data_IF_002334179839
#
_entry.id   IF_002334179839
#
_cell.length_a   1.000
_cell.length_b   1.000
_cell.length_c   1.000
_cell.angle_alpha   90.00
_cell.angle_beta   90.00
_cell.angle_gamma   90.00
#
_symmetry.space_group_name_H-M   'P 1'
#
loop_
_entity.id
_entity.type
_entity.pdbx_description
1 polymer ?
#
# COMPACT_ATOMS: atom_id res chain seq x y z
N UNK A 1 32.19 32.94 3.67
CA UNK A 1 30.96 32.99 3.13
C UNK A 1 30.83 31.05 2.68
N UNK A 2 31.74 30.77 2.12
CA UNK A 2 31.69 29.29 1.83
C UNK A 2 31.74 28.08 3.28
N UNK A 3 32.35 28.51 4.03
CA UNK A 3 32.27 27.51 5.62
C UNK A 3 31.29 27.64 5.70
N UNK A 4 30.56 28.76 5.76
CA UNK A 4 29.41 28.86 6.84
C UNK A 4 28.36 27.88 5.68
N UNK A 5 28.11 28.02 4.16
CA UNK A 5 27.27 27.02 3.58
C UNK A 5 27.71 25.46 3.55
N UNK A 6 29.06 25.24 3.84
CA UNK A 6 29.69 23.78 3.59
C UNK A 6 29.12 23.19 5.29
N UNK A 7 29.19 24.21 6.64
CA UNK A 7 28.67 24.13 7.72
C UNK A 7 27.24 23.34 7.53
N UNK A 8 26.50 24.61 7.32
CA UNK A 8 24.63 24.46 6.96
C UNK A 8 24.49 23.07 6.31
N UNK A 9 25.17 22.94 5.00
CA UNK A 9 24.87 21.84 4.57
C UNK A 9 25.25 20.42 5.14
N UNK A 10 26.45 20.24 6.25
CA UNK A 10 26.26 18.57 6.81
C UNK A 10 25.47 18.72 8.24
N UNK A 11 24.74 19.90 8.85
CA UNK A 11 24.17 19.77 9.43
C UNK A 11 22.84 19.21 9.02
N UNK A 12 22.15 20.24 8.17
CA UNK A 12 20.89 19.46 7.27
C UNK A 12 21.36 18.01 6.64
N UNK A 13 22.75 17.13 6.22
CA UNK A 13 22.39 15.84 6.15
C UNK A 13 22.88 15.09 7.10
N UNK A 14 23.00 15.67 8.72
CA UNK A 14 23.13 14.50 10.06
C UNK A 14 22.19 14.72 10.43
N UNK A 15 20.96 15.77 10.12
CA UNK A 15 19.14 15.57 10.53
C UNK A 15 18.70 14.92 9.91
N UNK A 16 18.52 14.90 8.37
CA UNK A 16 18.29 13.98 7.43
C UNK A 16 18.61 12.43 7.93
N UNK A 17 19.89 12.24 8.16
CA UNK A 17 20.22 10.60 8.28
C UNK A 17 19.46 10.10 9.53
N UNK A 18 19.81 10.95 10.81
CA UNK A 18 18.69 10.85 12.29
C UNK A 18 17.32 10.67 12.08
N UNK A 19 16.83 11.32 11.26
CA UNK A 19 14.76 11.45 10.62
C UNK A 19 15.17 10.10 9.99
N UNK A 20 15.46 9.83 8.93
CA UNK A 20 15.16 8.75 8.20
C UNK A 20 15.03 7.47 8.87
N UNK A 21 16.13 7.42 9.72
CA UNK A 21 16.38 6.06 10.63
C UNK A 21 15.70 6.22 11.65
N UNK A 22 14.95 7.26 11.73
CA UNK A 22 13.47 7.29 12.98
C UNK A 22 12.16 6.71 12.08
N UNK A 23 12.44 7.25 10.99
CA UNK A 23 11.09 7.04 10.50
C UNK A 23 11.16 5.94 9.77
N UNK A 24 11.88 5.15 9.22
CA UNK A 24 11.82 3.65 8.76
C UNK A 24 11.49 2.82 9.62
N UNK A 25 11.85 3.00 10.77
CA UNK A 25 11.60 2.32 12.25
C UNK A 25 9.99 2.12 12.43
N UNK A 26 9.59 3.41 12.46
CA UNK A 26 8.36 3.65 12.32
C UNK A 26 7.29 3.03 11.36
N UNK A 27 7.69 3.13 9.98
CA UNK A 27 7.16 3.00 9.20
C UNK A 27 7.31 1.48 9.08
N UNK A 28 8.18 0.26 9.44
CA UNK A 28 8.42 -1.15 9.49
C UNK A 28 7.49 -1.40 10.31
N UNK A 29 7.29 -0.76 11.43
CA UNK A 29 6.54 -1.32 12.91
C UNK A 29 5.32 -1.23 12.56
N UNK A 30 4.78 0.05 11.56
CA UNK A 30 3.41 -0.13 10.81
C UNK A 30 3.08 -1.04 10.30
N UNK A 31 3.96 -2.10 9.33
CA UNK A 31 3.73 -3.13 8.42
C UNK A 31 3.80 -3.95 9.93
N UNK A 32 4.76 -3.80 10.48
CA UNK A 32 5.04 -5.35 11.39
C UNK A 32 3.81 -5.32 12.41
N UNK A 33 3.33 -4.61 12.58
CA UNK A 33 2.02 -4.55 13.60
C UNK A 33 0.73 -3.96 12.78
N UNK A 34 0.15 -4.43 11.99
CA UNK A 34 -0.78 -3.43 10.78
C UNK A 34 -2.13 -3.43 11.92
N UNK A 35 -2.61 -1.76 11.29
CA UNK A 35 -3.37 -0.84 11.90
C UNK A 35 -2.67 -0.28 13.14
N UNK A 36 -1.69 -0.48 13.85
CA UNK A 36 -0.90 0.25 15.27
C UNK A 36 -0.66 1.76 14.24
N UNK A 37 -1.15 3.02 14.99
CA UNK A 37 -0.51 3.79 14.82
C UNK A 37 0.35 4.37 15.57
N UNK A 38 1.58 4.70 14.18
CA UNK A 38 2.35 5.57 14.83
C UNK A 38 2.73 6.61 14.37
N UNK A 39 3.17 7.56 14.71
CA UNK A 39 3.34 9.15 14.65
C UNK A 39 4.77 9.29 14.04
N UNK A 40 4.60 9.46 12.94
CA UNK A 40 6.24 9.95 12.00
C UNK A 40 6.73 11.36 12.74
N UNK A 41 7.67 11.24 12.41
CA UNK A 41 8.93 12.63 13.08
C UNK A 41 8.04 13.59 12.09
N UNK A 42 8.66 14.59 12.31
CA UNK A 42 8.17 16.21 11.62
C UNK A 42 9.22 16.53 10.33
N UNK A 43 9.41 16.21 9.73
CA UNK A 43 10.45 16.42 8.44
C UNK A 43 10.87 18.23 8.42
N UNK A 44 11.62 18.47 9.48
CA UNK A 44 11.66 19.61 9.42
C UNK A 44 12.75 20.75 8.71
N UNK A 45 13.26 19.27 7.98
CA UNK A 45 14.44 19.61 6.38
C UNK A 45 13.45 19.97 5.53
N UNK A 46 12.13 19.38 4.96
CA UNK A 46 11.58 19.93 4.24
C UNK A 46 11.30 21.50 4.06
N UNK A 47 11.75 21.58 3.16
CA UNK A 47 11.04 23.45 2.66
C UNK A 47 10.47 23.45 1.03
N UNK A 48 9.68 24.04 0.92
CA UNK A 48 9.00 24.42 -0.34
C UNK A 48 8.51 23.42 -0.86
N UNK A 49 7.65 22.85 -0.22
CA UNK A 49 6.80 21.25 -0.50
C UNK A 49 6.09 21.64 -1.81
N UNK A 50 5.81 20.83 -2.54
CA UNK A 50 5.28 20.67 -3.65
C UNK A 50 3.38 21.30 -3.96
N UNK A 51 2.81 21.61 -4.25
CA UNK A 51 1.44 21.70 -4.31
C UNK A 51 0.88 21.04 -5.69
N UNK A 52 -0.48 20.15 -5.43
CA UNK A 52 -1.38 19.76 -6.45
C UNK A 52 -2.75 20.65 -6.38
N UNK A 53 -3.42 20.39 -7.26
CA UNK A 53 -5.20 21.30 -7.17
C UNK A 53 -5.88 19.60 -6.83
N UNK A 54 -7.09 20.18 -5.82
CA UNK A 54 -7.60 19.23 -5.05
C UNK A 54 -9.12 19.62 -5.72
N UNK A 55 -9.59 18.76 -6.30
CA UNK A 55 -10.84 19.28 -6.77
C UNK A 55 -12.12 19.42 -5.52
N UNK A 56 -11.55 18.56 -4.49
CA UNK A 56 -13.16 18.24 -2.87
C UNK A 56 -12.56 20.03 -2.38
N UNK A 57 -11.54 20.45 -2.81
CA UNK A 57 -10.71 22.11 -1.34
C UNK A 57 -10.93 23.20 -2.69
N UNK A 58 -11.51 22.81 -3.85
CA UNK A 58 -11.01 23.74 -5.40
C UNK A 58 -10.30 24.45 -4.84
N UNK A 59 -8.91 24.18 -4.40
CA UNK A 59 -7.66 25.18 -4.46
C UNK A 59 -6.82 24.54 -4.78
N UNK A 60 -5.04 24.84 -4.82
CA UNK A 60 -3.99 24.70 -4.56
C UNK A 60 -3.84 24.15 -3.13
N UNK A 61 -3.53 23.05 -2.79
CA UNK A 61 -2.82 22.36 -1.43
C UNK A 61 -1.46 21.83 -1.49
N UNK A 62 -0.53 22.29 -0.38
CA UNK A 62 0.64 21.52 -0.18
C UNK A 62 0.25 19.94 -0.22
N UNK A 63 1.31 18.85 -0.61
CA UNK A 63 1.54 17.77 -0.23
C UNK A 63 1.87 17.47 0.95
N UNK A 64 1.24 16.00 1.54
CA UNK A 64 0.96 15.88 3.17
C UNK A 64 2.93 15.05 2.98
N UNK A 65 3.20 16.77 4.08
CA UNK A 65 4.62 16.45 4.07
C UNK A 65 5.29 15.46 5.13
N UNK A 66 4.52 14.82 5.58
CA UNK A 66 4.96 13.42 6.28
C UNK A 66 4.80 12.33 5.35
N UNK A 67 4.08 12.10 4.45
CA UNK A 67 4.02 11.30 3.33
C UNK A 67 5.45 11.29 2.25
N UNK A 68 5.43 12.68 2.14
CA UNK A 68 7.15 13.02 1.53
C UNK A 68 8.06 12.56 2.31
N UNK A 69 8.08 12.92 3.55
CA UNK A 69 9.07 12.29 4.60
C UNK A 69 9.58 11.23 4.63
N UNK A 70 8.16 10.02 4.60
CA UNK A 70 8.43 9.04 4.34
C UNK A 70 9.16 8.33 2.90
N UNK A 71 8.46 9.08 2.24
CA UNK A 71 9.34 8.68 0.25
C UNK A 71 10.99 8.98 0.37
N UNK A 72 11.21 10.68 1.25
CA UNK A 72 12.33 10.95 1.41
C UNK A 72 13.11 9.82 2.39
N UNK A 73 12.77 9.09 2.72
CA UNK A 73 13.17 7.93 3.39
C UNK A 73 13.39 6.84 3.30
N UNK A 74 12.40 6.38 1.83
CA UNK A 74 12.09 4.73 1.24
C UNK A 74 13.20 4.97 0.01
N UNK A 75 12.74 6.67 -0.36
CA UNK A 75 13.36 6.76 -2.22
C UNK A 75 14.77 6.56 -2.35
N UNK A 76 15.22 6.12 -3.38
CA UNK A 76 17.04 6.26 -3.63
C UNK A 76 17.10 5.86 -5.17
N UNK A 77 17.95 6.06 -5.53
CA UNK A 77 18.35 5.71 -6.98
C UNK A 77 18.59 4.18 -7.68
N UNK A 78 18.10 3.24 -6.48
CA UNK A 78 17.71 1.88 -7.26
C UNK A 78 16.04 1.79 -7.79
N UNK A 79 15.14 2.52 -6.99
CA UNK A 79 13.90 2.38 -6.66
C UNK A 79 13.35 3.28 -7.76
N UNK A 80 12.08 3.03 -8.02
CA UNK A 80 11.12 4.07 -9.10
C UNK A 80 9.72 4.34 -8.36
N UNK A 81 9.20 5.53 -8.62
CA UNK A 81 8.08 5.94 -8.27
C UNK A 81 7.32 6.47 -9.12
N UNK A 82 5.71 6.70 -8.56
CA UNK A 82 4.62 7.47 -9.56
C UNK A 82 3.91 7.96 -8.60
N UNK A 83 3.55 9.30 -8.71
CA UNK A 83 2.68 10.14 -8.11
C UNK A 83 1.12 10.68 -8.65
N UNK A 84 0.26 10.40 -7.62
CA UNK A 84 -1.39 10.83 -8.14
C UNK A 84 -2.20 11.43 -7.41
N UNK A 85 -2.89 12.26 -8.21
CA UNK A 85 -3.42 13.18 -7.15
C UNK A 85 -5.09 13.68 -7.84
N UNK A 86 -6.46 13.57 -6.62
CA UNK A 86 -7.73 13.70 -7.34
C UNK A 86 -8.18 12.61 -8.22
N UNK A 87 -7.78 11.19 -8.26
CA UNK A 87 -7.42 10.17 -8.86
C UNK A 87 -6.98 10.37 -10.59
N UNK A 88 -5.74 11.40 -10.60
CA UNK A 88 -5.21 11.18 -12.08
C UNK A 88 -3.41 10.89 -11.76
N UNK A 89 -2.66 10.12 -12.33
CA UNK A 89 -1.00 10.22 -12.60
C UNK A 89 -0.69 11.95 -13.05
N UNK A 90 0.41 11.97 -12.62
CA UNK A 90 1.22 13.24 -12.46
C UNK A 90 1.83 12.71 -13.57
N UNK A 91 2.14 14.02 -14.59
CA UNK A 91 3.29 13.74 -15.72
C UNK A 91 4.56 13.79 -15.14
N UNK A 92 5.72 13.27 -15.68
CA UNK A 92 6.90 13.55 -15.38
C UNK A 92 7.40 14.52 -15.69
N UNK A 93 6.33 15.93 -16.16
CA UNK A 93 7.10 17.41 -16.09
C UNK A 93 6.54 17.97 -15.30
N UNK A 94 5.83 17.15 -14.38
CA UNK A 94 5.12 17.67 -12.68
C UNK A 94 6.35 18.65 -11.83
N UNK A 95 5.82 19.07 -11.50
CA UNK A 95 6.77 20.25 -10.59
C UNK A 95 7.59 19.30 -9.20
N UNK A 96 6.28 18.56 -8.87
CA UNK A 96 6.35 17.72 -7.64
C UNK A 96 7.07 16.36 -7.59
N UNK A 97 7.05 16.01 -9.34
CA UNK A 97 7.72 14.61 -9.41
C UNK A 97 9.00 15.04 -9.73
N UNK A 98 9.45 16.14 -10.57
CA UNK A 98 10.57 16.44 -11.05
C UNK A 98 11.25 17.06 -8.97
N UNK A 99 10.47 17.68 -8.02
CA UNK A 99 10.89 17.94 -6.27
C UNK A 99 11.46 16.53 -5.81
N UNK A 100 10.90 15.46 -6.30
CA UNK A 100 10.90 14.42 -5.48
C UNK A 100 12.31 13.51 -6.04
N UNK A 101 12.47 13.34 -7.11
CA UNK A 101 13.18 13.15 -8.26
C UNK A 101 14.62 13.12 -7.87
N UNK A 102 14.71 14.67 -7.96
CA UNK A 102 15.95 15.83 -7.44
C UNK A 102 16.50 15.54 -5.92
N UNK A 103 15.69 15.33 -5.18
CA UNK A 103 16.05 15.09 -3.77
C UNK A 103 16.50 13.84 -3.37
N UNK A 104 15.95 12.39 -3.99
CA UNK A 104 16.28 11.58 -3.78
C UNK A 104 16.81 10.61 -4.52
N UNK A 105 17.50 11.10 -5.83
CA UNK A 105 17.83 10.26 -7.08
C UNK A 105 17.51 9.21 -7.78
N UNK A 106 15.82 9.02 -7.21
CA UNK A 106 14.96 8.18 -7.65
C UNK A 106 14.20 8.69 -8.83
N UNK A 107 13.60 7.79 -9.57
CA UNK A 107 13.02 8.30 -11.00
C UNK A 107 11.76 8.35 -10.99
N UNK A 108 11.27 8.36 -11.95
CA UNK A 108 9.64 8.08 -12.07
C UNK A 108 9.74 7.45 -12.96
N UNK A 109 8.26 6.69 -12.76
CA UNK A 109 8.23 5.13 -13.71
C UNK A 109 6.69 5.10 -13.97
N UNK A 110 5.83 4.50 -14.96
CA UNK A 110 5.36 3.60 -15.19
C UNK A 110 4.36 3.10 -14.07
N UNK A 111 2.92 3.38 -13.86
CA UNK A 111 2.38 2.46 -12.65
C UNK A 111 2.46 1.39 -12.19
N UNK A 112 2.79 0.53 -13.11
CA UNK A 112 2.85 -1.03 -13.63
C UNK A 112 4.42 -1.10 -13.24
N UNK A 113 5.40 -0.54 -12.96
CA UNK A 113 6.61 -0.39 -12.46
C UNK A 113 7.67 0.06 -12.09
N UNK A 114 6.09 0.87 -10.85
CA UNK A 114 6.73 2.13 -9.88
C UNK A 114 6.44 1.02 -8.78
N UNK A 115 7.86 0.95 -8.07
CA UNK A 115 8.23 0.80 -6.71
C UNK A 115 7.29 1.05 -5.45
N UNK A 116 7.34 2.41 -5.65
CA UNK A 116 6.37 3.44 -5.10
C UNK A 116 5.20 3.84 -5.61
N UNK A 117 3.98 4.44 -4.72
CA UNK A 117 2.69 5.15 -5.43
C UNK A 117 2.74 5.81 -4.34
N UNK A 118 2.34 7.44 -4.70
CA UNK A 118 1.78 8.39 -3.92
C UNK A 118 0.16 8.71 -4.35
N UNK A 119 -0.64 8.34 -3.91
CA UNK A 119 -2.10 9.17 -3.52
C UNK A 119 -1.81 10.54 -2.47
N UNK A 120 -1.63 11.62 -3.27
CA UNK A 120 -1.57 12.89 -2.49
C UNK A 120 -3.29 13.39 -1.82
N UNK A 121 -4.12 12.68 -2.09
CA UNK A 121 -5.36 12.58 -0.94
C UNK A 121 -5.64 11.10 -1.27
N UNK A 122 -6.58 10.80 0.16
CA UNK A 122 -7.71 9.78 -0.15
C UNK A 122 -8.49 9.25 -1.34
N UNK A 123 -8.19 9.19 -2.43
CA UNK A 123 -8.52 8.58 -4.05
C UNK A 123 -7.72 8.98 -4.36
N UNK A 124 -7.52 7.37 -5.04
CA UNK A 124 -6.75 7.09 -6.12
C UNK A 124 -7.67 7.20 -7.53
N UNK A 125 -9.05 6.68 -7.36
CA UNK A 125 -10.41 7.01 -8.21
C UNK A 125 -9.83 5.59 -9.47
N UNK A 126 -9.35 4.70 -9.10
CA UNK A 126 -8.84 3.24 -9.85
C UNK A 126 -7.41 2.94 -9.55
N UNK A 127 -6.97 3.86 -9.94
CA UNK A 127 -5.56 3.88 -10.65
C UNK A 127 -4.79 3.32 -9.36
N UNK A 128 -5.31 2.49 -8.03
CA UNK A 128 -4.52 1.87 -7.47
C UNK A 128 -4.20 0.19 -7.95
N UNK A 129 -5.29 -0.05 -9.06
CA UNK A 129 -5.56 -1.44 -9.39
C UNK A 129 -4.46 -1.35 -11.01
N UNK A 130 -3.61 -0.50 -11.04
CA UNK A 130 -2.52 -0.31 -12.49
C UNK A 130 -1.17 -0.42 -11.63
N UNK A 131 -0.89 -0.57 -10.31
CA UNK A 131 -0.17 -0.75 -9.48
C UNK A 131 0.89 -2.58 -9.76
N UNK A 132 2.09 -2.56 -9.75
CA UNK A 132 2.50 -4.01 -9.89
C UNK A 132 2.26 -4.90 -8.24
N UNK A 133 1.56 -5.97 -8.56
CA UNK A 133 0.93 -6.96 -7.38
C UNK A 133 2.09 -7.45 -6.74
N UNK A 134 3.29 -7.53 -8.19
CA UNK A 134 4.33 -8.46 -7.80
C UNK A 134 4.00 -10.18 -8.34
N UNK A 135 4.80 -10.96 -8.35
CA UNK A 135 4.44 -12.46 -9.12
C UNK A 135 4.54 -13.24 -7.40
N UNK A 136 4.48 -14.67 -7.94
CA UNK A 136 4.21 -15.74 -6.96
C UNK A 136 5.54 -16.28 -6.71
N UNK A 137 6.57 -16.28 -7.31
CA UNK A 137 7.91 -15.77 -7.63
C UNK A 137 8.70 -15.23 -7.05
N UNK A 138 8.20 -13.48 -7.07
CA UNK A 138 8.84 -12.23 -6.68
C UNK A 138 7.71 -11.69 -6.05
N UNK A 139 6.90 -12.01 -4.98
CA UNK A 139 6.11 -11.14 -4.25
C UNK A 139 6.68 -9.74 -4.02
N UNK A 140 8.04 -9.68 -3.77
CA UNK A 140 8.62 -8.41 -2.94
C UNK A 140 8.76 -7.25 -4.10
N UNK A 141 8.78 -7.78 -5.43
CA UNK A 141 8.89 -6.97 -6.46
C UNK A 141 7.38 -5.69 -6.55
N UNK A 142 6.00 -6.20 -6.02
CA UNK A 142 5.13 -5.34 -5.91
C UNK A 142 5.54 -4.07 -5.58
N UNK A 143 4.57 -3.21 -5.75
CA UNK A 143 4.92 -2.00 -5.44
C UNK A 143 4.00 -1.51 -4.31
N UNK A 144 4.94 -0.88 -3.07
CA UNK A 144 4.17 -0.24 -2.20
C UNK A 144 3.17 0.93 -2.08
N UNK A 145 2.03 1.34 -1.75
CA UNK A 145 1.58 2.59 -2.48
C UNK A 145 1.27 3.27 -1.00
N UNK A 146 0.99 4.99 -0.80
CA UNK A 146 0.83 5.91 -0.07
C UNK A 146 -0.26 6.33 0.17
N UNK A 147 -1.28 6.87 0.82
CA UNK A 147 -2.43 7.52 0.66
C UNK A 147 -1.82 8.86 1.61
N UNK A 148 -2.78 9.83 1.51
CA UNK A 148 -2.50 10.43 2.16
C UNK A 148 -3.88 11.01 2.47
N UNK A 149 -4.63 10.85 4.08
CA UNK A 149 -5.44 10.84 4.53
C UNK A 149 -5.73 12.25 5.39
N UNK A 150 -7.17 12.64 5.68
CA UNK A 150 -7.46 13.77 6.30
C UNK A 150 -6.73 13.57 8.31
N UNK A 151 -7.62 12.27 8.63
CA UNK A 151 -6.82 12.26 10.33
C UNK A 151 -7.37 10.51 9.94
N UNK A 152 -6.96 9.92 10.85
CA UNK A 152 -6.57 8.67 11.51
C UNK A 152 -6.81 8.55 13.32
N UNK A 153 -7.51 7.69 13.46
CA UNK A 153 -8.05 6.96 15.03
C UNK A 153 -7.45 5.57 15.19
N UNK A 154 -7.46 5.04 16.14
CA UNK A 154 -7.91 3.88 16.54
C UNK A 154 -8.98 3.83 17.65
N UNK A 155 -9.14 3.01 18.06
CA UNK A 155 -10.26 2.49 18.99
C UNK A 155 -10.25 3.29 20.23
N UNK A 156 -9.14 4.49 20.56
CA UNK A 156 -9.43 5.20 21.45
C UNK A 156 -10.05 6.48 21.20
N UNK A 157 -10.05 6.84 20.37
CA UNK A 157 -10.48 8.31 19.85
C UNK A 157 -11.67 7.80 18.97
N UNK A 158 -12.87 8.62 18.93
CA UNK A 158 -14.31 8.51 17.89
C UNK A 158 -14.08 9.77 17.34
N UNK A 159 -13.38 9.21 15.91
CA UNK A 159 -14.18 10.07 14.49
C UNK A 159 -15.20 10.21 13.95
N UNK A 160 -15.87 11.63 13.59
CA UNK A 160 -16.85 12.18 13.51
C UNK A 160 -16.97 12.80 12.36
N UNK A 161 -18.14 12.71 11.58
CA UNK A 161 -18.15 13.11 10.18
C UNK A 161 -18.81 11.67 8.73
N UNK A 162 -19.50 12.72 8.20
CA UNK A 162 -20.24 11.62 7.22
C UNK A 162 -19.02 10.78 6.64
N UNK A 163 -18.07 11.48 6.29
CA UNK A 163 -17.03 10.68 5.30
C UNK A 163 -16.09 9.74 6.01
N UNK A 164 -16.19 9.36 7.55
CA UNK A 164 -15.38 8.60 8.76
C UNK A 164 -15.84 6.99 7.91
N UNK A 165 -14.53 6.67 7.12
CA UNK A 165 -14.27 4.98 6.94
C UNK A 165 -14.68 4.44 8.47
N UNK A 166 -15.31 3.42 9.01
CA UNK A 166 -14.62 2.21 9.44
C UNK A 166 -14.21 1.27 9.15
N UNK A 167 -13.31 0.52 9.61
CA UNK A 167 -13.39 -0.97 9.00
C UNK A 167 -12.54 -1.62 10.41
N UNK A 168 -12.64 -3.11 10.56
CA UNK A 168 -11.57 -3.94 11.07
C UNK A 168 -10.44 -4.72 10.29
N UNK A 169 -9.14 -5.19 11.16
CA UNK A 169 -8.02 -5.80 10.48
C UNK A 169 -7.98 -6.83 11.51
N UNK A 170 -7.38 -7.97 10.48
CA UNK A 170 -7.02 -9.18 11.38
C UNK A 170 -6.24 -9.50 10.35
N UNK A 171 -4.93 -10.77 10.95
CA UNK A 171 -4.08 -11.30 10.49
C UNK A 171 -3.21 -10.88 10.96
N UNK A 172 -1.43 -11.47 10.65
CA UNK A 172 -0.52 -11.52 10.51
C UNK A 172 0.06 -10.07 11.68
N UNK A 173 0.16 -10.27 12.63
CA UNK A 173 0.98 -9.51 13.50
C UNK A 173 -0.33 -8.61 14.28
N UNK A 174 -1.26 -8.88 14.34
CA UNK A 174 -2.72 -8.61 15.21
C UNK A 174 -3.08 -9.51 16.04
N UNK A 175 -2.56 -9.64 16.95
CA UNK A 175 -3.36 -10.73 17.87
C UNK A 175 -4.94 -11.09 18.01
N UNK A 176 -5.80 -10.10 17.58
CA UNK A 176 -7.23 -10.51 18.06
C UNK A 176 -7.77 -10.18 16.70
N UNK A 177 -8.52 -9.05 17.01
CA UNK A 177 -9.05 -7.63 15.85
C UNK A 177 -8.07 -5.91 16.19
N UNK A 178 -8.29 -5.26 15.23
CA UNK A 178 -8.31 -3.83 15.74
C UNK A 178 -8.91 -3.23 14.47
N UNK A 179 -9.75 -1.94 15.49
CA UNK A 179 -10.33 -1.20 14.85
C UNK A 179 -9.48 -0.14 14.19
N UNK A 180 -9.79 0.34 12.47
CA UNK A 180 -9.37 1.16 12.65
C UNK A 180 -10.30 2.89 12.12
N UNK A 181 -10.04 3.82 12.04
CA UNK A 181 -11.48 4.69 11.42
C UNK A 181 -10.30 5.47 10.56
N UNK A 182 -11.18 5.78 9.67
CA UNK A 182 -10.13 6.83 8.44
C UNK A 182 -11.03 8.32 7.94
N UNK A 183 -10.43 9.36 8.18
CA UNK A 183 -11.60 10.47 7.55
C UNK A 183 -10.56 10.82 5.97
N UNK A 184 -11.58 11.09 5.25
CA UNK A 184 -10.81 11.87 3.91
C UNK A 184 -10.42 10.64 3.29
N UNK A 185 -10.69 9.45 3.26
CA UNK A 185 -10.65 8.28 2.47
C UNK A 185 -11.87 8.24 1.37
N UNK A 186 -11.97 8.04 0.41
CA UNK A 186 -13.55 7.37 -0.30
C UNK A 186 -13.65 6.37 0.03
N UNK A 187 -14.47 5.85 0.02
CA UNK A 187 -15.62 4.50 0.30
C UNK A 187 -14.79 3.65 -0.51
N UNK A 188 -14.92 3.97 -1.97
CA UNK A 188 -14.64 3.19 -2.89
C UNK A 188 -13.21 2.22 -2.62
N UNK A 189 -12.27 3.40 -2.44
CA UNK A 189 -10.69 2.89 -1.89
C UNK A 189 -10.60 1.60 -1.32
N UNK A 190 -11.79 1.76 0.12
CA UNK A 190 -11.40 0.45 0.92
C UNK A 190 -11.87 -1.09 0.11
N UNK A 191 -12.37 -1.18 -0.97
CA UNK A 191 -12.46 -2.05 -1.73
C UNK A 191 -11.24 -2.26 -2.43
N UNK A 192 -11.00 -1.38 -2.98
CA UNK A 192 -9.74 -0.97 -4.14
C UNK A 192 -8.73 -1.91 -3.19
N UNK A 193 -8.23 -0.98 -2.28
CA UNK A 193 -7.29 -2.39 -1.60
C UNK A 193 -8.00 -3.47 -0.93
N UNK A 194 -8.67 -3.78 -0.43
CA UNK A 194 -8.67 -5.16 -0.43
C UNK A 194 -8.68 -6.35 -1.61
N UNK A 195 -8.88 -5.31 -2.97
CA UNK A 195 -8.72 -6.11 -4.03
C UNK A 195 -7.42 -6.42 -4.57
N UNK A 196 -6.61 -5.52 -3.81
CA UNK A 196 -5.06 -5.97 -4.16
C UNK A 196 -4.31 -7.00 -3.54
N UNK A 197 -5.40 -7.85 -2.50
CA UNK A 197 -4.90 -8.77 -1.39
C UNK A 197 -5.68 -10.66 -1.65
N UNK A 198 -6.08 -10.88 -3.27
CA UNK A 198 -6.30 -11.92 -3.96
C UNK A 198 -6.58 -12.12 -4.92
N UNK A 199 -6.00 -11.71 -5.92
CA UNK A 199 -5.94 -11.65 -7.39
C UNK A 199 -5.40 -13.20 -7.64
N UNK A 200 -6.63 -13.88 -7.78
CA UNK A 200 -6.71 -15.26 -8.37
C UNK A 200 -6.10 -15.31 -10.03
N UNK A 201 -4.84 -15.14 -10.62
CA UNK A 201 -4.88 -15.19 -12.15
C UNK A 201 -5.71 -16.34 -12.84
N UNK A 202 -6.63 -16.28 -13.02
CA UNK A 202 -8.19 -16.65 -13.80
C UNK A 202 -7.54 -16.71 -15.27
N UNK A 203 -6.15 -16.87 -16.13
CA UNK A 203 -6.11 -16.50 -16.95
C UNK A 203 -4.49 -17.33 -17.56
N UNK A 204 -4.30 -18.57 -17.55
CA UNK A 204 -3.31 -19.06 -18.45
C UNK A 204 -4.53 -19.78 -19.46
N UNK A 205 -4.89 -19.14 -20.62
CA UNK A 205 -5.16 -20.08 -21.32
C UNK A 205 -4.72 -21.21 -21.75
N UNK A 206 -6.01 -22.43 -21.96
CA UNK A 206 -5.74 -23.44 -22.92
C UNK A 206 -5.22 -22.80 -23.82
N UNK A 207 -3.88 -23.77 -24.59
CA UNK A 207 -3.15 -23.90 -25.93
C UNK A 207 -2.55 -25.12 -25.93
N UNK A 208 -3.42 -26.23 -25.76
CA UNK A 208 -2.71 -27.63 -26.34
C UNK A 208 -3.76 -27.85 -27.15
N UNK A 209 -4.59 -27.63 -28.34
CA UNK A 209 -5.63 -28.17 -29.04
C UNK A 209 -5.22 -29.13 -30.19
N UNK A 210 -4.78 -30.24 -30.17
CA UNK A 210 -4.68 -31.13 -30.84
C UNK A 210 -5.16 -32.53 -30.45
N UNK A 211 -6.06 -33.01 -30.93
CA UNK A 211 -6.98 -34.29 -30.81
C UNK A 211 -6.60 -35.35 -31.57
N UNK A 212 -5.57 -36.19 -31.36
CA UNK A 212 -5.45 -37.87 -32.44
C UNK A 212 -5.99 -39.02 -31.57
N UNK A 213 -7.28 -39.28 -31.97
CA UNK A 213 -8.01 -40.25 -31.29
C UNK A 213 -7.47 -42.03 -31.55
N UNK A 214 -7.26 -43.08 -30.55
CA UNK A 214 -7.03 -43.73 -30.69
C UNK A 214 -7.99 -44.43 -29.82
N UNK A 215 -8.83 -45.71 -30.73
CA UNK A 215 -10.37 -46.60 -29.29
C UNK A 215 -9.60 -47.49 -28.81
N UNK A 216 -9.28 -47.45 -27.97
CA UNK A 216 -9.88 -49.01 -26.69
C UNK A 216 -10.44 -48.67 -25.11
N UNK A 217 -11.05 -49.44 -24.57
CA UNK A 217 -11.80 -50.34 -24.84
C UNK A 217 -12.68 -50.93 -23.66
N UNK A 218 -13.73 -51.49 -23.59
CA UNK A 218 -14.19 -53.16 -22.68
C UNK A 218 -14.39 -52.11 -21.14
N UNK A 219 -16.09 -52.24 -21.02
CA UNK A 219 -16.93 -52.93 -19.96
C UNK A 219 -15.73 -52.72 -18.38
N UNK A 220 -16.41 -52.44 -17.26
CA UNK A 220 -17.24 -53.23 -16.21
C UNK A 220 -17.79 -52.76 -15.21
N UNK A 221 -18.81 -53.02 -14.83
CA UNK A 221 -20.02 -52.67 -13.88
C UNK A 221 -18.54 -53.14 -12.74
N UNK A 222 -18.80 -52.89 -11.71
CA UNK A 222 -19.72 -53.44 -10.01
C UNK A 222 -19.71 -52.48 -8.93
N UNK A 223 -21.04 -52.56 -8.48
CA UNK A 223 -21.13 -51.83 -7.06
C UNK A 223 -20.38 -51.90 -5.96
N UNK A 224 -19.96 -50.78 -5.11
CA UNK A 224 -20.41 -50.90 -3.94
C UNK A 224 -20.44 -49.32 -3.06
N UNK A 225 -21.72 -49.43 -2.12
CA UNK A 225 -22.27 -48.96 -0.87
C UNK A 225 -21.34 -49.50 0.12
N UNK A 226 -20.50 -48.53 0.67
CA UNK A 226 -20.60 -48.77 2.13
C UNK A 226 -20.77 -47.10 2.89
N UNK A 227 -21.07 -47.61 4.18
CA UNK A 227 -21.81 -46.31 5.13
C UNK A 227 -21.04 -45.13 5.89
N UNK A 228 -21.66 -44.23 6.39
CA UNK A 228 -20.96 -43.29 7.19
C UNK A 228 -20.34 -43.97 8.42
N UNK A 229 -19.28 -43.27 8.90
CA UNK A 229 -19.22 -42.47 9.90
C UNK A 229 -17.95 -41.86 10.22
N UNK A 230 -17.62 -40.67 10.41
CA UNK A 230 -16.52 -39.90 11.09
C UNK A 230 -16.59 -38.32 11.03
N UNK A 231 -17.23 -38.02 12.03
CA UNK A 231 -17.68 -36.32 12.25
C UNK A 231 -16.20 -35.74 13.43
N UNK A 232 -15.32 -35.61 13.23
CA UNK A 232 -14.36 -34.48 13.91
C UNK A 232 -13.77 -33.98 13.41
N UNK A 233 -13.00 -32.76 13.86
CA UNK A 233 -11.39 -32.16 13.23
C UNK A 233 -11.52 -31.38 11.63
N UNK A 234 -12.83 -30.93 11.57
CA UNK A 234 -12.66 -29.56 10.63
C UNK A 234 -11.56 -28.70 11.34
N UNK A 235 -10.32 -29.13 11.19
CA UNK A 235 -9.32 -28.18 11.32
C UNK A 235 -9.42 -27.14 10.00
N UNK A 236 -9.36 -25.57 10.87
CA UNK A 236 -9.38 -24.33 9.67
C UNK A 236 -8.03 -24.25 9.28
N UNK A 237 -8.31 -24.81 7.64
CA UNK A 237 -7.13 -24.43 7.40
C UNK A 237 -6.17 -23.61 6.82
N UNK A 238 -5.75 -23.29 7.32
CA UNK A 238 -4.53 -22.16 7.43
C UNK A 238 -3.76 -21.20 5.91
N UNK A 239 -4.37 -21.29 5.07
CA UNK A 239 -4.71 -20.79 3.94
C UNK A 239 -3.59 -19.96 3.48
N UNK A 240 -2.21 -20.92 3.62
CA UNK A 240 -0.33 -19.62 3.41
C UNK A 240 -0.13 -19.27 2.44
N UNK A 241 -0.96 -19.87 1.05
CA UNK A 241 -0.56 -19.88 0.17
C UNK A 241 -0.57 -18.78 -0.78
N UNK A 242 -1.84 -17.58 -0.23
CA UNK A 242 -2.59 -16.90 -1.21
C UNK A 242 -2.38 -15.43 -1.02
N UNK A 243 -1.41 -15.27 -0.19
CA UNK A 243 -1.20 -13.83 0.55
C UNK A 243 0.11 -12.91 -0.14
N UNK A 244 0.48 -14.30 -0.95
CA UNK A 244 1.74 -13.58 -1.66
C UNK A 244 1.79 -12.18 -2.46
N UNK A 245 0.95 -12.22 -3.47
CA UNK A 245 0.61 -11.21 -4.07
C UNK A 245 -0.17 -9.86 -3.49
N UNK A 246 0.05 -8.60 -3.89
CA UNK A 246 -0.50 -7.62 -3.66
C UNK A 246 0.16 -6.45 -3.52
N UNK A 247 -0.35 -4.95 -3.05
CA UNK A 247 0.03 -3.78 -2.95
C UNK A 247 0.33 -3.84 -0.94
N UNK A 248 1.02 -3.34 -1.09
CA UNK A 248 1.65 -2.90 0.94
C UNK A 248 0.90 -1.78 0.47
N UNK A 249 0.21 -1.23 1.74
CA UNK A 249 -0.28 0.26 1.77
C UNK A 249 0.12 1.06 3.38
N UNK A 250 0.43 2.08 3.25
CA UNK A 250 0.50 3.25 4.41
C UNK A 250 -0.83 3.92 4.03
N UNK A 251 -1.15 4.29 4.84
CA UNK A 251 -2.01 5.94 5.13
C UNK A 251 -1.39 6.89 6.19
N UNK A 252 -1.48 7.93 6.02
CA UNK A 252 -1.02 8.69 6.18
C UNK A 252 -1.63 9.98 6.55
N UNK A 253 -1.95 10.53 7.42
CA UNK A 253 -2.19 11.83 7.93
C UNK A 253 -1.63 13.04 8.28
N UNK A 254 -2.43 14.33 7.86
CA UNK A 254 -1.91 15.55 7.69
C UNK A 254 -1.55 15.98 9.30
N UNK A 255 -1.36 15.21 10.13
CA UNK A 255 -0.76 15.17 12.02
C UNK A 255 0.73 14.54 12.02
N UNK A 256 0.73 13.55 10.52
CA UNK A 256 2.22 12.81 10.81
C UNK A 256 1.72 10.83 11.40
N UNK A 257 0.08 10.65 11.45
CA UNK A 257 0.09 9.61 12.19
C UNK A 257 -0.26 9.01 11.08
N UNK A 258 0.68 7.64 10.97
CA UNK A 258 0.92 6.30 10.19
C UNK A 258 0.05 5.08 10.66
N UNK A 259 -0.32 4.20 9.07
CA UNK A 259 -0.63 2.98 9.77
C UNK A 259 -0.38 2.36 8.46
N UNK A 260 -0.02 1.20 8.97
CA UNK A 260 0.38 0.17 7.48
C UNK A 260 -0.47 -0.76 7.62
N UNK A 261 -0.84 -1.23 6.55
CA UNK A 261 -1.54 -2.38 6.00
C UNK A 261 -0.91 -3.28 5.28
N UNK A 262 -0.23 -4.23 5.11
CA UNK A 262 0.67 -5.28 4.88
C UNK A 262 -0.67 -5.92 3.77
N UNK A 263 -0.14 -6.28 2.81
CA UNK A 263 -0.89 -7.43 1.76
C UNK A 263 -1.69 -9.19 2.34
N UNK A 264 -1.02 -9.12 3.56
CA UNK A 264 -1.42 -10.09 4.07
C UNK A 264 -2.54 -9.85 5.60
N UNK A 265 -2.74 -8.27 5.56
CA UNK A 265 -4.06 -7.94 6.36
C UNK A 265 -5.32 -8.31 5.79
N UNK A 266 -6.21 -8.21 6.71
CA UNK A 266 -7.70 -8.87 6.30
C UNK A 266 -8.28 -7.52 6.15
N UNK A 267 -9.07 -6.69 6.03
CA UNK A 267 -9.99 -5.63 5.68
C UNK A 267 -10.89 -6.30 5.88
N UNK A 268 -11.82 -6.41 7.16
CA UNK A 268 -13.48 -6.72 6.84
C UNK A 268 -13.97 -5.24 7.55
N UNK A 269 -15.43 -5.54 7.33
CA UNK A 269 -16.24 -4.52 7.78
C UNK A 269 -16.82 -4.00 9.21
N UNK A 270 -16.17 -3.01 9.70
CA UNK A 270 -16.53 -2.53 11.09
C UNK A 270 -17.87 -2.46 11.64
#
# INVERSE_FOLDING_TARGET
>A
MVSVQVAAWHDRQQRYIHYSTGVFRQLLDCLARPGKLNRLEDPIFLDDLPTYYSARRQAQVPFNRYALGALMTLLDGEVSFTLAADGHWLSESDAAVYWLALRTGSHSAAASEATFALFCDGKSGGLLRELSLGTLLEPELSATAIYCVERLADEREQLSGPEVISCALRGPGIPDLRRLQISGLEAHELELIKATRGVQQSSIQEQSSEPLALEIGQDNEQARTLSADEASDKKESDSSGDFALGVDVYLIDATGLCVGLPRTTRLVKG
#
